data_IF_162517966649
#
_entry.id   IF_162517966649
#
_cell.length_a   1.000
_cell.length_b   1.000
_cell.length_c   1.000
_cell.angle_alpha   90.00
_cell.angle_beta   90.00
_cell.angle_gamma   90.00
#
_symmetry.space_group_name_H-M   'P 1'
#
loop_
_entity.id
_entity.type
_entity.pdbx_description
1 polymer ?
#
# COMPACT_ATOMS: atom_id res chain seq x y z
N UNK A 1 10.33 12.66 0.89
CA UNK A 1 9.97 11.44 -0.16
C UNK A 1 10.46 11.68 -1.20
N UNK A 2 9.84 12.92 -1.89
CA UNK A 2 10.25 13.05 -3.45
C UNK A 2 11.92 13.43 -3.85
N UNK A 3 12.22 13.72 -2.53
CA UNK A 3 13.93 14.09 -2.71
C UNK A 3 14.38 12.79 -2.78
N UNK A 4 13.94 11.97 -2.02
CA UNK A 4 14.41 10.68 -1.40
C UNK A 4 14.24 9.87 -3.18
N UNK A 5 12.83 9.74 -3.32
CA UNK A 5 12.74 9.26 -4.93
C UNK A 5 13.68 10.08 -6.05
N UNK A 6 13.75 11.32 -6.01
CA UNK A 6 14.48 12.13 -7.12
C UNK A 6 15.87 11.76 -7.23
N UNK A 7 16.39 11.36 -5.51
CA UNK A 7 17.85 10.69 -5.34
C UNK A 7 18.33 9.71 -6.65
N UNK A 8 16.91 8.68 -5.87
CA UNK A 8 17.32 7.33 -6.49
C UNK A 8 16.79 7.32 -7.98
N UNK A 9 15.87 7.93 -9.05
CA UNK A 9 15.36 8.17 -9.96
C UNK A 9 16.08 9.25 -10.91
N UNK A 10 16.26 9.96 -10.65
CA UNK A 10 16.64 11.08 -10.47
C UNK A 10 15.95 12.16 -10.95
N UNK A 11 15.94 13.66 -11.78
CA UNK A 11 14.91 14.49 -11.88
C UNK A 11 14.02 13.84 -13.57
N UNK A 12 14.53 13.11 -14.44
CA UNK A 12 14.22 12.73 -15.22
C UNK A 12 12.80 11.45 -15.04
N UNK A 13 13.17 10.59 -14.13
CA UNK A 13 12.72 9.51 -14.05
C UNK A 13 11.09 9.96 -12.76
N UNK A 14 11.57 11.28 -11.98
CA UNK A 14 10.36 11.98 -11.25
C UNK A 14 9.52 12.22 -12.37
N UNK A 15 10.53 12.76 -13.28
CA UNK A 15 9.09 13.84 -14.21
C UNK A 15 8.22 12.89 -15.08
N UNK A 16 9.16 11.57 -15.12
CA UNK A 16 7.21 10.54 -15.87
C UNK A 16 7.33 9.91 -15.43
N UNK A 17 8.11 9.26 -13.72
CA UNK A 17 6.83 8.77 -12.79
C UNK A 17 5.15 9.21 -12.53
N UNK A 18 5.81 10.49 -11.60
CA UNK A 18 4.71 11.11 -11.29
C UNK A 18 3.55 11.04 -11.94
N UNK A 19 3.65 11.81 -13.14
CA UNK A 19 2.40 11.58 -13.97
C UNK A 19 1.64 10.54 -14.06
N UNK A 20 2.48 9.18 -14.62
CA UNK A 20 1.97 7.81 -14.99
C UNK A 20 1.37 7.16 -13.87
N UNK A 21 2.07 7.85 -12.70
CA UNK A 21 1.74 7.35 -10.99
C UNK A 21 0.23 8.45 -10.55
N UNK A 22 0.02 9.20 -11.17
CA UNK A 22 -1.34 10.06 -10.67
C UNK A 22 -2.43 8.89 -11.70
N UNK A 23 -2.14 8.42 -13.31
CA UNK A 23 -3.26 8.30 -14.05
C UNK A 23 -4.58 7.26 -13.37
N UNK A 24 -3.70 6.54 -12.65
CA UNK A 24 -5.07 5.33 -12.34
C UNK A 24 -6.13 6.01 -11.22
N UNK A 25 -5.29 6.65 -10.09
CA UNK A 25 -6.14 7.45 -9.35
C UNK A 25 -7.01 7.97 -8.88
N UNK A 26 -7.58 9.07 -10.51
CA UNK A 26 -9.01 9.10 -10.64
C UNK A 26 -9.90 7.92 -10.55
N UNK A 27 -9.85 7.06 -11.26
CA UNK A 27 -10.29 5.65 -11.89
C UNK A 27 -10.76 5.16 -10.58
N UNK A 28 -9.61 5.14 -10.01
CA UNK A 28 -9.91 3.81 -8.60
C UNK A 28 -10.68 4.76 -7.19
N UNK A 29 -10.09 5.57 -7.38
CA UNK A 29 -10.96 6.54 -6.59
C UNK A 29 -12.42 6.75 -6.92
N UNK A 30 -12.69 6.85 -8.15
CA UNK A 30 -14.06 6.88 -8.25
C UNK A 30 -14.66 5.27 -7.93
N UNK A 31 -13.84 4.49 -8.05
CA UNK A 31 -14.92 2.30 -7.60
C UNK A 31 -14.83 2.51 -6.09
N UNK A 32 -13.57 3.33 -5.41
CA UNK A 32 -14.02 3.42 -3.94
C UNK A 32 -14.90 4.06 -3.57
N UNK A 33 -15.47 5.66 -4.36
CA UNK A 33 -16.43 6.34 -4.15
C UNK A 33 -17.81 5.87 -4.54
N UNK A 34 -17.64 4.51 -5.67
CA UNK A 34 -19.21 4.29 -5.96
C UNK A 34 -19.48 3.26 -4.88
N UNK A 35 -17.95 2.45 -4.46
CA UNK A 35 -18.31 1.30 -3.37
C UNK A 35 -19.11 1.98 -2.03
N UNK A 36 -18.47 3.15 -1.11
CA UNK A 36 -19.02 4.07 -0.56
C UNK A 36 -20.35 4.93 -1.25
N UNK A 37 -21.04 5.13 -1.89
CA UNK A 37 -22.02 5.37 -2.38
C UNK A 37 -23.63 5.39 -1.92
N UNK A 38 -23.75 4.49 -0.56
CA UNK A 38 -24.63 4.22 -0.03
C UNK A 38 -24.96 4.69 1.30
N UNK A 39 -23.32 4.87 2.10
CA UNK A 39 -23.42 5.82 3.29
C UNK A 39 -22.36 6.43 3.42
N UNK A 40 -21.78 7.99 2.78
CA UNK A 40 -21.22 8.81 2.26
C UNK A 40 -20.29 8.83 3.56
N UNK A 41 -18.77 8.70 2.97
CA UNK A 41 -17.66 9.27 4.28
C UNK A 41 -17.53 10.32 3.50
N UNK A 42 -17.05 11.43 4.80
CA UNK A 42 -16.68 12.77 4.49
C UNK A 42 -15.61 12.66 3.75
N UNK A 43 -15.32 13.50 2.76
CA UNK A 43 -14.23 13.97 1.70
C UNK A 43 -13.33 14.06 2.44
N UNK A 44 -13.02 14.88 3.76
CA UNK A 44 -12.39 15.19 4.46
C UNK A 44 -11.40 14.27 4.45
N UNK A 45 -11.82 12.69 5.32
CA UNK A 45 -11.60 11.81 5.96
C UNK A 45 -11.12 10.92 4.89
N UNK A 46 -11.30 10.86 3.68
CA UNK A 46 -11.44 9.99 2.52
C UNK A 46 -9.49 10.81 1.85
N UNK A 47 -9.89 12.23 2.13
CA UNK A 47 -8.81 12.98 1.72
C UNK A 47 -7.65 13.05 2.44
N UNK A 48 -7.78 12.32 3.72
CA UNK A 48 -6.61 12.26 4.83
C UNK A 48 -5.87 11.11 4.73
N UNK A 49 -7.23 9.88 4.76
CA UNK A 49 -6.52 8.73 4.45
C UNK A 49 -5.91 8.09 3.47
N UNK A 50 -6.08 8.98 2.24
CA UNK A 50 -5.24 8.56 0.90
C UNK A 50 -3.86 9.45 1.01
N UNK A 51 -3.78 11.04 1.36
CA UNK A 51 -2.95 11.69 2.12
C UNK A 51 -1.93 10.87 3.00
N UNK A 52 -2.77 10.51 4.05
CA UNK A 52 -1.37 9.30 4.86
C UNK A 52 -0.50 8.20 4.30
N UNK A 53 -1.69 6.95 3.40
CA UNK A 53 -0.66 6.46 1.99
C UNK A 53 -0.35 6.76 1.64
N UNK A 54 -0.37 8.64 0.76
CA UNK A 54 1.03 8.97 -0.21
C UNK A 54 1.83 9.69 0.47
N UNK A 55 1.98 9.89 1.83
CA UNK A 55 3.01 10.81 2.30
C UNK A 55 3.56 9.77 3.25
N UNK A 56 2.72 9.57 4.56
CA UNK A 56 3.29 9.33 5.63
C UNK A 56 4.00 7.99 5.95
N UNK A 57 2.77 7.09 5.14
CA UNK A 57 3.05 5.48 5.21
C UNK A 57 4.58 5.16 4.22
N UNK A 58 4.56 5.53 2.90
CA UNK A 58 5.50 5.47 2.37
C UNK A 58 7.33 6.09 2.86
N UNK A 59 6.90 7.60 3.25
CA UNK A 59 7.88 7.87 4.61
C UNK A 59 8.62 7.15 5.53
N UNK A 60 7.74 6.69 6.39
CA UNK A 60 8.38 5.84 7.36
C UNK A 60 8.60 4.55 6.65
N UNK A 61 7.83 3.59 5.36
CA UNK A 61 8.81 2.84 5.00
C UNK A 61 9.34 2.92 4.07
N UNK A 62 10.29 3.65 3.62
CA UNK A 62 11.41 3.78 3.12
C UNK A 62 12.53 3.69 4.23
N UNK A 63 12.10 4.66 5.38
CA UNK A 63 13.30 5.03 6.55
C UNK A 63 13.54 3.57 6.93
N UNK A 64 12.75 2.68 7.09
CA UNK A 64 12.45 1.41 8.17
C UNK A 64 13.28 0.56 7.14
N UNK A 65 12.53 0.09 5.64
CA UNK A 65 13.28 -0.53 4.61
C UNK A 65 14.61 -0.41 4.30
N UNK A 66 14.96 0.72 4.42
CA UNK A 66 16.54 0.76 4.20
C UNK A 66 17.02 0.52 5.26
N UNK A 67 17.21 1.05 6.52
CA UNK A 67 17.40 0.69 7.75
C UNK A 67 17.92 -1.01 7.89
N UNK A 68 16.39 -1.69 7.79
CA UNK A 68 16.35 -3.28 7.45
C UNK A 68 17.60 -4.01 6.45
N UNK A 69 17.53 -3.01 5.57
CA UNK A 69 18.57 -3.81 4.40
C UNK A 69 19.61 -3.46 4.55
N UNK A 70 20.34 -2.48 5.34
CA UNK A 70 21.02 -2.11 5.41
C UNK A 70 21.99 -2.87 6.41
N UNK A 71 20.96 -3.58 7.31
CA UNK A 71 21.32 -4.64 8.69
C UNK A 71 21.43 -6.10 7.90
N UNK A 72 20.64 -6.58 6.87
CA UNK A 72 20.56 -7.68 6.56
C UNK A 72 21.77 -7.88 5.19
N UNK A 73 22.18 -6.50 4.57
CA UNK A 73 23.77 -7.13 3.52
C UNK A 73 24.94 -7.11 4.66
N UNK A 74 24.69 -7.02 6.13
CA UNK A 74 25.95 -6.69 7.38
C UNK A 74 25.98 -8.88 7.22
N UNK A 75 24.68 -9.57 7.17
CA UNK A 75 24.67 -10.59 7.66
C UNK A 75 24.61 -11.19 6.41
N UNK A 76 24.33 -11.28 5.33
CA UNK A 76 24.30 -12.26 3.87
C UNK A 76 24.97 -11.74 2.86
N UNK A 77 24.98 -12.02 1.76
CA UNK A 77 24.82 -11.34 0.46
C UNK A 77 24.23 -10.40 -0.38
N UNK A 78 24.52 -9.53 -0.87
CA UNK A 78 23.53 -8.32 -1.27
C UNK A 78 22.63 -8.90 -2.01
N UNK A 79 22.58 -10.10 -2.88
CA UNK A 79 20.39 -10.94 -3.32
C UNK A 79 19.97 -11.14 -2.43
N UNK A 80 20.62 -12.01 -1.54
CA UNK A 80 19.65 -12.52 -0.34
C UNK A 80 19.35 -11.48 0.26
N UNK A 81 20.14 -10.60 0.71
CA UNK A 81 19.76 -9.21 1.68
C UNK A 81 18.10 -8.24 1.11
N UNK A 82 18.71 -8.05 -0.29
CA UNK A 82 17.42 -7.62 -1.13
C UNK A 82 16.01 -8.15 -0.71
N UNK A 83 16.17 -9.73 -1.28
CA UNK A 83 14.80 -10.33 -1.09
C UNK A 83 14.22 -10.55 0.37
N UNK A 84 15.27 -10.83 1.09
CA UNK A 84 14.76 -10.94 2.52
C UNK A 84 13.84 -9.28 3.02
N UNK A 85 14.76 -8.49 2.62
CA UNK A 85 14.16 -7.43 2.87
C UNK A 85 12.63 -6.91 1.68
N UNK A 86 12.79 -7.15 0.79
CA UNK A 86 11.78 -6.92 -0.25
C UNK A 86 10.40 -7.71 0.52
N UNK A 87 10.89 -9.09 0.55
CA UNK A 87 9.95 -9.96 0.93
C UNK A 87 9.66 -10.17 1.87
N UNK A 88 9.70 -10.16 2.95
CA UNK A 88 9.65 -10.23 4.17
C UNK A 88 9.47 -9.10 5.41
N UNK A 89 10.68 -8.21 5.22
CA UNK A 89 10.36 -7.14 5.77
C UNK A 89 9.59 -6.11 5.18
N UNK A 90 9.34 -5.97 4.35
CA UNK A 90 8.62 -4.70 3.30
C UNK A 90 6.88 -4.52 3.56
N UNK A 91 6.73 -6.29 3.61
CA UNK A 91 4.99 -6.21 3.64
C UNK A 91 4.76 -5.48 5.19
N UNK A 92 5.75 -6.29 5.95
CA UNK A 92 5.26 -5.75 7.84
C UNK A 92 5.32 -4.65 7.77
N UNK A 93 6.38 -3.82 7.18
CA UNK A 93 6.47 -2.60 7.83
C UNK A 93 5.43 -1.45 7.25
N UNK A 94 5.21 -1.83 5.77
CA UNK A 94 4.80 -1.22 4.89
C UNK A 94 2.73 -1.13 5.49
N UNK A 95 2.24 -2.42 5.86
CA UNK A 95 0.84 -3.04 6.18
C UNK A 95 0.86 -2.40 7.97
N UNK A 96 1.83 -2.66 8.49
CA UNK A 96 1.98 -1.94 9.98
C UNK A 96 1.82 -0.01 9.51
N UNK A 97 2.41 0.72 9.07
CA UNK A 97 2.53 1.85 8.55
C UNK A 97 0.91 2.44 8.01
N UNK A 98 0.40 1.43 7.27
CA UNK A 98 -0.75 1.92 6.28
C UNK A 98 -2.18 1.36 7.47
N UNK A 99 -1.83 0.23 8.29
CA UNK A 99 -2.89 0.25 9.20
C UNK A 99 -2.67 0.87 10.60
N UNK A 100 -1.77 1.66 10.32
CA UNK A 100 -2.10 2.80 11.87
C UNK A 100 -2.81 3.81 11.47
N UNK A 101 -2.73 4.49 9.97
CA UNK A 101 -3.89 5.42 9.89
C UNK A 101 -5.46 4.61 9.94
N UNK A 102 -5.60 3.44 9.78
CA UNK A 102 -6.95 3.25 9.87
C UNK A 102 -7.57 2.93 12.08
N UNK A 103 -6.43 2.66 12.42
CA UNK A 103 -6.33 2.83 13.72
C UNK A 103 -6.86 4.05 14.49
N UNK A 104 -5.97 4.90 13.74
CA UNK A 104 -6.15 6.13 14.18
C UNK A 104 -7.13 7.14 14.03
N UNK A 105 -7.55 7.07 12.85
CA UNK A 105 -9.11 7.16 12.23
C UNK A 105 -10.37 6.44 12.55
N UNK A 106 -10.33 5.43 13.09
CA UNK A 106 -11.18 4.23 13.92
C UNK A 106 -11.55 4.92 15.35
N UNK A 107 -10.27 5.40 15.92
CA UNK A 107 -10.35 5.68 17.55
C UNK A 107 -11.01 7.36 17.41
N UNK A 108 -10.41 8.24 16.46
CA UNK A 108 -11.05 9.32 16.41
C UNK A 108 -12.09 9.67 15.99
N UNK A 109 -13.04 9.09 15.29
CA UNK A 109 -14.06 9.32 14.31
C UNK A 109 -15.02 7.63 14.45
N UNK A 110 -15.53 7.80 15.79
CA UNK A 110 -15.98 6.57 16.09
C UNK A 110 -17.28 6.62 15.33
N UNK A 111 -17.87 7.48 15.26
CA UNK A 111 -19.24 7.56 14.12
C UNK A 111 -19.11 8.08 13.11
N UNK A 112 -18.10 7.98 12.20
CA UNK A 112 -17.90 7.55 11.17
C UNK A 112 -17.22 6.42 10.42
N UNK A 113 -16.35 5.80 11.63
CA UNK A 113 -16.03 4.51 11.25
C UNK A 113 -16.41 3.64 12.16
N UNK A 114 -17.69 3.13 11.77
CA UNK A 114 -18.36 2.50 12.30
C UNK A 114 -19.21 0.68 11.85
N UNK A 115 -18.79 0.53 10.47
CA UNK A 115 -18.83 -0.74 10.15
C UNK A 115 -17.78 -1.58 9.38
N UNK A 116 -17.67 -2.23 8.60
CA UNK A 116 -16.89 -2.97 7.60
C UNK A 116 -16.77 -2.57 6.44
N UNK A 117 -17.65 -1.59 5.64
CA UNK A 117 -18.08 -0.92 4.71
C UNK A 117 -17.08 -0.16 4.73
N UNK A 118 -16.93 1.06 5.71
CA UNK A 118 -16.05 1.94 6.45
C UNK A 118 -14.89 1.61 6.43
N UNK A 119 -14.51 0.54 6.89
CA UNK A 119 -13.06 0.06 6.90
C UNK A 119 -12.86 -0.10 5.51
N UNK A 120 -13.48 -0.82 4.83
CA UNK A 120 -12.79 -1.45 3.50
C UNK A 120 -12.67 -0.23 2.66
N UNK A 121 -13.43 1.21 3.13
CA UNK A 121 -13.47 2.21 2.05
C UNK A 121 -11.83 2.91 2.54
N UNK A 122 -11.96 3.63 4.08
CA UNK A 122 -10.72 3.67 4.30
C UNK A 122 -9.31 3.30 3.70
N UNK A 123 -9.85 2.31 3.88
CA UNK A 123 -8.05 0.83 3.49
C UNK A 123 -7.62 0.76 2.32
N UNK A 124 -8.90 0.88 1.33
CA UNK A 124 -8.69 1.30 0.00
C UNK A 124 -8.15 2.77 -0.17
N UNK A 125 -8.70 3.53 0.54
CA UNK A 125 -8.02 4.68 -0.09
C UNK A 125 -6.50 5.33 0.53
N UNK A 126 -5.98 4.93 1.88
CA UNK A 126 -4.85 4.61 2.54
C UNK A 126 -3.77 3.88 1.41
N UNK A 127 -4.24 2.83 0.30
CA UNK A 127 -3.73 1.29 -0.08
C UNK A 127 -3.52 2.61 -1.69
N UNK A 128 -4.44 2.92 -2.08
CA UNK A 128 -4.42 4.01 -3.17
C UNK A 128 -3.76 4.81 -3.34
N UNK A 129 -3.16 5.71 -2.32
CA UNK A 129 -2.35 6.74 -2.16
C UNK A 129 -1.08 5.83 -2.26
N UNK A 130 -0.96 4.57 -1.20
CA UNK A 130 0.51 4.22 -1.06
C UNK A 130 1.02 3.60 -2.17
N UNK A 131 -0.14 2.85 -3.21
CA UNK A 131 0.52 2.07 -4.92
C UNK A 131 0.78 3.24 -5.23
N UNK A 132 -0.03 4.93 -5.44
CA UNK A 132 0.55 5.78 -6.09
C UNK A 132 2.14 6.17 -5.82
N UNK A 133 2.03 6.57 -4.77
CA UNK A 133 3.71 7.29 -4.12
C UNK A 133 4.79 5.80 -4.46
N UNK A 134 4.57 5.10 -4.27
CA UNK A 134 5.66 3.69 -5.12
C UNK A 134 5.66 3.56 -6.31
N UNK A 135 4.24 3.38 -7.37
CA UNK A 135 4.30 3.57 -8.49
C UNK A 135 5.27 4.90 -8.83
N UNK A 136 5.84 5.98 -8.51
CA UNK A 136 6.28 6.90 -9.07
C UNK A 136 7.86 6.13 -8.87
N UNK A 137 8.17 5.60 -8.02
CA UNK A 137 9.42 4.96 -7.69
C UNK A 137 9.60 3.99 -8.95
N UNK A 138 8.92 3.04 -9.02
CA UNK A 138 8.72 1.69 -10.22
C UNK A 138 8.73 2.74 -11.40
N UNK A 139 8.02 3.21 -12.12
CA UNK A 139 8.06 3.70 -13.45
C UNK A 139 9.18 4.83 -13.58
N UNK A 140 9.79 5.36 -12.79
CA UNK A 140 10.56 6.16 -12.68
C UNK A 140 12.08 5.34 -12.74
N UNK A 141 12.21 4.09 -12.08
CA UNK A 141 13.36 3.81 -12.48
C UNK A 141 13.63 2.88 -13.78
N UNK A 142 12.24 2.45 -14.00
CA UNK A 142 11.92 1.69 -15.59
C UNK A 142 11.76 2.31 -16.95
N UNK A 143 12.08 3.54 -16.67
CA UNK A 143 11.94 4.42 -17.71
C UNK A 143 13.09 4.82 -17.83
N UNK A 144 14.64 4.57 -17.19
CA UNK A 144 16.10 4.57 -17.02
C UNK A 144 16.03 2.94 -18.26
N UNK A 145 15.89 1.70 -17.13
CA UNK A 145 15.83 0.25 -17.68
C UNK A 145 15.38 -0.36 -18.84
N UNK A 146 14.52 1.03 -19.88
CA UNK A 146 13.24 0.69 -20.47
C UNK A 146 12.59 -0.41 -20.56
N UNK A 147 12.10 -0.98 -19.35
CA UNK A 147 11.10 -1.78 -19.37
C UNK A 147 9.74 -1.24 -18.38
N UNK A 148 9.74 0.20 -18.89
CA UNK A 148 8.77 0.94 -18.58
C UNK A 148 6.78 0.55 -19.08
N UNK A 149 6.73 -0.29 -20.32
CA UNK A 149 5.55 -0.75 -20.56
C UNK A 149 5.18 -1.81 -19.91
N UNK A 150 6.37 -2.67 -19.31
CA UNK A 150 5.64 -3.93 -18.94
C UNK A 150 5.26 -3.43 -17.64
N UNK A 151 6.05 -2.59 -16.97
CA UNK A 151 5.74 -2.12 -15.45
C UNK A 151 4.61 -1.29 -15.35
N UNK A 152 3.77 -0.47 -16.08
CA UNK A 152 2.74 0.30 -16.88
C UNK A 152 1.66 -0.89 -16.69
N UNK A 153 1.46 -1.92 -17.34
CA UNK A 153 0.62 -2.63 -17.49
C UNK A 153 0.53 -3.70 -16.37
N UNK A 154 1.62 -4.23 -15.77
CA UNK A 154 1.47 -5.21 -14.67
C UNK A 154 0.86 -4.02 -13.35
N UNK A 155 1.77 -2.95 -12.35
CA UNK A 155 1.43 -1.70 -11.87
C UNK A 155 -0.29 -1.05 -12.46
N UNK A 156 -0.15 -0.75 -13.37
CA UNK A 156 -1.37 0.17 -13.66
C UNK A 156 -2.61 -0.24 -13.76
N UNK A 157 -2.79 -1.44 -14.77
CA UNK A 157 -3.55 -2.49 -15.44
C UNK A 157 -4.05 -3.74 -14.60
N UNK A 158 -3.15 -4.34 -14.36
CA UNK A 158 -3.14 -5.97 -14.02
C UNK A 158 -3.38 -5.65 -12.04
N UNK A 159 -2.78 -4.93 -11.36
CA UNK A 159 -2.65 -4.81 -10.45
C UNK A 159 -2.59 -3.42 -9.68
N UNK A 160 -3.03 -2.52 -9.75
CA UNK A 160 -3.24 -1.31 -9.50
C UNK A 160 -4.36 -1.04 -8.15
N UNK A 161 -5.07 -2.35 -7.79
CA UNK A 161 -5.79 -2.65 -6.55
C UNK A 161 -4.97 -3.71 -5.45
N UNK A 162 -3.73 -3.91 -5.49
CA UNK A 162 -2.84 -5.39 -5.04
C UNK A 162 -2.58 -4.17 -3.61
N UNK A 163 -2.41 -2.99 -3.17
CA UNK A 163 -2.53 -2.28 -1.79
C UNK A 163 -3.48 -1.99 -1.42
N UNK A 164 -4.70 -1.36 -2.17
CA UNK A 164 -6.22 -1.45 -1.05
C UNK A 164 -6.29 -2.87 -1.25
N UNK A 165 -6.19 -3.66 -1.92
CA UNK A 165 -6.86 -4.82 -1.50
C UNK A 165 -5.76 -5.60 -0.20
N UNK A 166 -4.81 -5.40 0.17
CA UNK A 166 -4.00 -6.01 1.15
C UNK A 166 -4.53 -5.18 2.84
N UNK A 167 -4.70 -3.66 2.33
CA UNK A 167 -4.90 -3.15 3.31
C UNK A 167 -6.43 -3.11 3.71
N UNK A 168 -7.54 -3.51 2.78
CA UNK A 168 -8.62 -4.07 3.41
C UNK A 168 -9.24 -5.06 4.08
N UNK A 169 -7.98 -6.07 4.06
CA UNK A 169 -8.16 -6.72 5.31
C UNK A 169 -8.24 -6.38 6.41
N UNK A 170 -6.89 -5.57 6.95
CA UNK A 170 -7.08 -4.85 8.36
C UNK A 170 -8.17 -3.96 8.21
N UNK A 171 -8.79 -2.87 7.23
CA UNK A 171 -9.60 -2.27 7.20
C UNK A 171 -11.43 -3.07 8.03
N UNK A 172 -11.41 -4.84 7.07
CA UNK A 172 -12.31 -5.33 7.86
C UNK A 172 -12.33 -5.86 9.33
N UNK A 173 -10.94 -6.09 9.56
CA UNK A 173 -10.61 -6.58 11.00
C UNK A 173 -11.29 -5.27 11.82
N UNK A 174 -10.94 -4.15 11.49
CA UNK A 174 -11.35 -3.39 12.10
C UNK A 174 -13.03 -2.49 12.53
N UNK A 175 -13.89 -2.63 11.41
CA UNK A 175 -14.89 -2.54 11.00
C UNK A 175 -15.44 -3.74 11.62
N UNK A 176 -15.47 -4.98 11.50
CA UNK A 176 -15.65 -6.13 12.89
C UNK A 176 -15.57 -5.92 14.36
N UNK A 177 -14.65 -4.95 14.41
CA UNK A 177 -14.58 -4.71 15.97
C UNK A 177 -15.13 -3.65 16.28
N UNK A 178 -15.45 -3.17 15.71
CA UNK A 178 -17.11 -1.80 15.50
C UNK A 178 -17.87 -2.49 15.19
N UNK A 179 -18.27 -3.23 14.79
CA UNK A 179 -19.79 -3.73 14.78
C UNK A 179 -19.96 -4.43 16.16
N UNK A 180 -19.08 -5.51 16.39
CA UNK A 180 -19.07 -6.06 17.57
C UNK A 180 -19.03 -5.59 18.81
N UNK A 181 -20.49 -5.66 20.09
CA UNK A 181 -20.10 -4.81 21.31
C UNK A 181 -19.21 -5.68 22.36
N UNK A 182 -19.22 -7.43 21.88
CA UNK A 182 -18.41 -8.03 23.01
C UNK A 182 -18.20 -9.25 22.12
N UNK A 183 -17.12 -9.93 22.93
CA UNK A 183 -16.47 -11.09 22.41
C UNK A 183 -15.30 -11.57 21.97
N UNK A 184 -14.82 -12.73 21.55
CA UNK A 184 -13.42 -12.75 21.18
C UNK A 184 -13.43 -11.91 19.37
N UNK A 185 -13.98 -11.99 18.74
CA UNK A 185 -13.71 -11.52 17.04
C UNK A 185 -13.89 -10.00 17.56
N UNK A 186 -14.36 -9.14 18.57
CA UNK A 186 -14.18 -7.89 18.70
C UNK A 186 -12.71 -7.36 19.41
N UNK A 187 -11.57 -8.66 19.58
CA UNK A 187 -10.21 -8.30 19.56
C UNK A 187 -9.20 -8.96 18.88
N UNK A 188 -9.54 -10.36 18.41
CA UNK A 188 -9.28 -10.68 17.37
C UNK A 188 -9.02 -10.38 15.85
N UNK A 189 -10.26 -9.98 15.18
CA UNK A 189 -10.47 -9.59 14.17
C UNK A 189 -9.16 -8.63 13.77
N UNK A 190 -9.18 -7.46 14.12
CA UNK A 190 -8.23 -6.49 14.00
C UNK A 190 -6.79 -7.33 13.49
N UNK A 191 -6.23 -7.90 14.53
CA UNK A 191 -4.95 -8.60 14.69
C UNK A 191 -5.00 -10.08 13.08
N UNK A 192 -6.16 -10.67 13.18
CA UNK A 192 -6.38 -11.16 11.73
C UNK A 192 -5.77 -10.57 10.90
N UNK A 193 -6.97 -9.30 10.79
CA UNK A 193 -7.19 -8.52 9.61
C UNK A 193 -5.66 -7.97 9.14
N UNK A 194 -5.03 -7.46 9.93
CA UNK A 194 -3.43 -7.20 9.84
C UNK A 194 -2.37 -8.17 9.53
N UNK A 195 -2.26 -8.90 10.23
CA UNK A 195 -1.99 -10.85 9.29
C UNK A 195 -2.32 -10.80 8.10
N UNK A 196 -4.02 -10.88 7.43
CA UNK A 196 -3.94 -11.16 6.53
C UNK A 196 -3.87 -10.27 5.09
N UNK A 197 -3.23 -8.94 5.52
CA UNK A 197 -3.09 -7.92 4.80
C UNK A 197 -1.30 -8.03 4.46
N UNK A 198 -0.60 -8.72 5.53
CA UNK A 198 1.09 -8.71 5.58
C UNK A 198 1.04 -10.41 4.57
N UNK A 199 0.43 -11.06 5.12
CA UNK A 199 0.07 -12.35 4.24
C UNK A 199 0.36 -12.06 2.72
N UNK A 200 -1.33 -11.41 2.38
CA UNK A 200 -1.42 -11.24 1.10
C UNK A 200 -0.17 -10.41 0.05
N UNK A 201 0.08 -9.45 1.19
CA UNK A 201 1.27 -9.02 0.06
C UNK A 201 2.88 -9.59 0.63
N UNK A 202 2.78 -9.76 1.29
CA UNK A 202 4.39 -11.65 1.36
C UNK A 202 3.95 -12.19 -0.11
N UNK A 203 3.06 -12.61 -0.28
CA UNK A 203 2.54 -13.74 -1.57
C UNK A 203 2.76 -12.69 -2.21
N UNK A 204 2.12 -11.75 -2.62
CA UNK A 204 2.55 -11.15 -3.65
C UNK A 204 3.98 -10.40 -3.69
N UNK A 205 4.79 -10.26 -3.03
CA UNK A 205 6.01 -9.95 -3.34
C UNK A 205 7.02 -11.12 -3.76
N UNK A 206 6.86 -12.47 -3.42
CA UNK A 206 7.26 -13.49 -3.23
C UNK A 206 6.74 -13.78 -4.55
N UNK A 207 5.76 -13.90 -5.58
CA UNK A 207 5.30 -14.23 -6.95
C UNK A 207 6.43 -13.51 -7.33
N UNK A 208 6.59 -12.60 -7.18
CA UNK A 208 7.10 -11.10 -8.52
C UNK A 208 8.65 -11.45 -8.51
N UNK A 209 9.22 -12.10 -7.06
CA UNK A 209 10.76 -12.52 -6.89
C UNK A 209 10.87 -13.75 -7.71
N UNK A 210 9.88 -14.50 -7.65
CA UNK A 210 9.77 -15.97 -8.20
C UNK A 210 9.97 -15.53 -9.94
N UNK A 211 9.36 -14.56 -10.57
CA UNK A 211 9.19 -14.28 -11.53
C UNK A 211 8.18 -14.64 -11.99
N UNK A 212 6.82 -15.19 -11.61
CA UNK A 212 5.63 -15.72 -12.28
C UNK A 212 5.12 -14.81 -13.02
N UNK A 213 5.35 -13.34 -13.09
CA UNK A 213 5.05 -12.26 -13.89
C UNK A 213 5.61 -11.98 -15.33
N UNK A 214 7.26 -12.85 -15.06
CA UNK A 214 8.00 -12.83 -16.23
C UNK A 214 7.29 -12.22 -17.78
N UNK A 215 6.14 -13.46 -17.56
CA UNK A 215 5.86 -13.66 -18.77
C UNK A 215 4.80 -12.50 -19.61
N UNK A 216 4.65 -11.35 -18.06
CA UNK A 216 3.74 -10.03 -18.66
C UNK A 216 5.12 -9.04 -19.34
N UNK A 217 6.35 -9.37 -18.89
CA UNK A 217 7.51 -8.57 -19.55
C UNK A 217 8.06 -8.65 -20.63
N UNK A 218 7.91 -10.15 -20.99
CA UNK A 218 8.46 -10.39 -22.61
C UNK A 218 7.22 -9.91 -23.65
#
# INVERSE_FOLDING_TARGET
MLVGVGAETGARGLAIGLPLAMLPVPVYGALVLWLDRFEQEPRWMLARAFGWGAIVAPFFSMVLNGAALAAAVERADPETAEIVAAVLTAPVVEELAKGLALILLCRAHRDEFDNVTDGVVYAAMVGLGFAMTENVLYYGRAAGDGTLSGVLVLRGLIAPFSHPLFTAATGVGLGIRRERSRGAARTLAPIAGLATAIALHFLWNLSATLGVFRAVYL
#
